data_IF_608415272203
#
_entry.id   IF_608415272203
#
_cell.length_a   1.000
_cell.length_b   1.000
_cell.length_c   1.000
_cell.angle_alpha   90.00
_cell.angle_beta   90.00
_cell.angle_gamma   90.00
#
_symmetry.space_group_name_H-M   'P 1'
#
loop_
_entity.id
_entity.type
_entity.pdbx_description
1 polymer ?
#
# COMPACT_ATOMS: atom_id res chain seq x y z
N UNK A 1 -49.18 50.41 69.23
CA UNK A 1 -48.52 49.47 69.36
C UNK A 1 -48.24 48.96 68.02
N UNK A 2 -46.53 49.58 68.07
CA UNK A 2 -45.73 49.89 66.89
C UNK A 2 -45.35 48.38 65.94
N UNK A 3 -45.28 48.85 65.08
CA UNK A 3 -44.47 47.72 64.21
C UNK A 3 -43.08 48.42 63.38
N UNK A 4 -41.61 48.05 64.00
CA UNK A 4 -40.95 48.50 62.95
C UNK A 4 -40.65 47.83 62.02
N UNK A 5 -39.76 48.65 60.87
CA UNK A 5 -40.01 48.35 60.00
C UNK A 5 -38.16 47.95 59.54
N UNK A 6 -37.34 47.28 59.69
CA UNK A 6 -36.04 46.93 59.11
C UNK A 6 -35.91 46.70 57.99
N UNK A 7 -35.27 47.44 57.42
CA UNK A 7 -34.24 47.83 56.05
C UNK A 7 -33.42 47.27 56.17
N UNK A 8 -32.78 46.58 55.35
CA UNK A 8 -32.18 45.25 54.50
C UNK A 8 -31.46 46.01 53.39
N UNK A 9 -29.88 46.63 53.32
CA UNK A 9 -29.18 47.27 52.21
C UNK A 9 -28.44 45.87 51.51
N UNK A 10 -28.71 45.51 50.31
CA UNK A 10 -28.12 44.84 49.76
C UNK A 10 -27.05 45.38 48.84
N UNK A 11 -26.05 44.47 49.50
CA UNK A 11 -24.80 44.72 49.40
C UNK A 11 -24.23 43.98 47.78
N UNK A 12 -23.16 44.86 47.01
CA UNK A 12 -22.73 44.12 45.44
C UNK A 12 -22.87 42.84 45.28
N UNK A 13 -23.56 42.21 44.30
CA UNK A 13 -22.80 40.96 43.85
C UNK A 13 -21.39 40.58 42.88
N UNK A 14 -20.63 40.21 43.59
CA UNK A 14 -18.93 40.02 42.70
C UNK A 14 -19.48 39.17 41.63
N UNK A 15 -19.09 39.91 40.47
CA UNK A 15 -19.37 38.98 38.99
C UNK A 15 -17.65 38.14 38.92
N UNK A 16 -18.07 36.67 40.04
CA UNK A 16 -16.75 35.61 39.32
C UNK A 16 -16.36 35.80 37.47
N UNK A 17 -15.55 36.17 37.38
CA UNK A 17 -14.81 36.48 35.97
C UNK A 17 -14.58 34.87 35.69
N UNK A 18 -15.18 34.32 35.16
CA UNK A 18 -15.48 32.94 34.15
C UNK A 18 -14.03 32.88 33.82
N UNK A 19 -12.96 31.76 34.45
CA UNK A 19 -11.72 31.92 33.68
C UNK A 19 -12.06 31.69 32.21
N UNK A 20 -11.92 31.82 30.86
CA UNK A 20 -12.52 30.99 29.64
C UNK A 20 -10.47 30.82 29.12
N UNK A 21 -10.85 28.89 30.04
CA UNK A 21 -9.34 28.76 29.73
C UNK A 21 -9.41 28.84 27.97
N UNK A 22 -8.41 29.18 27.73
CA UNK A 22 -8.04 29.06 26.29
C UNK A 22 -8.24 27.25 25.76
N UNK A 23 -8.76 27.12 24.71
CA UNK A 23 -9.01 25.51 24.38
C UNK A 23 -6.79 25.32 23.42
N UNK A 24 -6.50 24.43 24.72
CA UNK A 24 -5.08 24.02 24.16
C UNK A 24 -4.94 23.53 23.13
N UNK A 25 -4.33 24.42 22.15
CA UNK A 25 -4.51 24.17 20.84
C UNK A 25 -3.45 22.26 20.52
N UNK A 26 -4.02 21.65 20.20
CA UNK A 26 -3.37 19.96 20.21
C UNK A 26 -2.21 20.49 19.21
N UNK A 27 -0.80 20.15 19.59
CA UNK A 27 0.65 20.34 18.73
C UNK A 27 0.37 20.18 17.55
N UNK A 28 0.48 21.11 16.80
CA UNK A 28 0.75 20.43 15.05
C UNK A 28 2.06 19.65 14.84
N UNK A 29 1.52 18.65 14.28
CA UNK A 29 2.42 17.79 13.59
C UNK A 29 3.08 18.15 12.25
N UNK A 30 4.94 17.85 12.39
CA UNK A 30 5.32 17.99 10.77
C UNK A 30 4.73 17.45 9.66
N UNK A 31 4.37 16.02 10.08
CA UNK A 31 3.92 14.90 9.24
C UNK A 31 3.10 14.07 9.93
N UNK A 32 1.84 13.65 8.93
CA UNK A 32 1.19 12.66 9.24
C UNK A 32 1.63 11.55 8.13
N UNK A 33 1.90 9.94 8.48
CA UNK A 33 2.44 8.94 7.47
C UNK A 33 1.02 8.77 7.22
N UNK A 34 0.00 7.92 6.23
CA UNK A 34 -1.32 6.70 6.19
C UNK A 34 -0.36 6.26 5.46
N UNK A 35 -0.24 4.70 6.24
CA UNK A 35 0.37 3.57 6.13
C UNK A 35 1.63 3.12 6.89
N UNK A 36 1.92 1.82 7.60
CA UNK A 36 2.86 1.02 8.06
C UNK A 36 3.32 0.08 7.66
N UNK A 37 3.62 0.41 6.00
CA UNK A 37 4.49 -0.34 5.02
C UNK A 37 5.58 -0.09 5.01
N UNK A 38 6.42 -0.33 4.12
CA UNK A 38 7.90 -0.23 3.93
C UNK A 38 8.26 0.60 3.48
N UNK A 39 7.29 1.47 2.56
CA UNK A 39 7.37 3.06 2.46
C UNK A 39 7.08 4.22 3.47
N UNK A 40 5.90 4.23 4.48
CA UNK A 40 5.71 4.39 5.62
C UNK A 40 6.86 4.60 6.47
N UNK A 41 7.46 3.47 6.99
CA UNK A 41 8.14 2.73 8.00
C UNK A 41 9.76 3.84 7.30
N UNK A 42 9.90 3.78 6.05
CA UNK A 42 10.85 4.27 5.45
C UNK A 42 10.90 5.99 5.31
N UNK A 43 10.18 6.48 5.31
CA UNK A 43 9.41 7.71 5.50
C UNK A 43 9.88 8.38 6.87
N UNK A 44 8.90 7.61 7.65
CA UNK A 44 8.99 7.69 9.24
C UNK A 44 10.35 8.16 9.85
N UNK A 45 11.29 7.06 9.47
CA UNK A 45 12.46 7.00 9.75
C UNK A 45 13.39 8.20 9.83
N UNK A 46 13.48 8.25 8.80
CA UNK A 46 14.35 9.51 7.50
C UNK A 46 13.53 10.74 8.61
N UNK A 47 12.15 11.08 8.31
CA UNK A 47 11.73 12.10 9.03
C UNK A 47 12.05 12.25 10.81
N UNK A 48 12.29 11.12 11.58
CA UNK A 48 12.37 11.06 12.83
C UNK A 48 13.73 11.60 13.24
N UNK A 49 14.62 10.62 12.43
CA UNK A 49 16.07 11.33 12.51
C UNK A 49 16.35 12.77 12.09
N UNK A 50 15.67 12.95 11.02
CA UNK A 50 15.44 14.75 11.31
C UNK A 50 14.92 15.93 12.15
N UNK A 51 14.17 15.01 13.27
CA UNK A 51 13.93 15.38 14.46
C UNK A 51 12.54 15.85 14.33
N UNK A 52 11.59 15.90 13.15
CA UNK A 52 10.06 16.19 12.87
C UNK A 52 9.59 15.59 13.82
N UNK A 53 8.44 15.97 13.95
CA UNK A 53 6.83 15.39 14.89
C UNK A 53 6.53 14.98 13.88
N UNK A 54 6.29 13.30 13.62
CA UNK A 54 5.33 12.65 13.12
C UNK A 54 4.63 11.63 13.88
N UNK A 55 3.21 11.39 13.11
CA UNK A 55 2.79 10.24 13.01
C UNK A 55 2.28 9.28 12.21
N UNK A 56 2.58 8.24 12.67
CA UNK A 56 1.83 7.21 11.53
C UNK A 56 0.88 6.55 12.04
N UNK A 57 -0.20 6.44 10.82
CA UNK A 57 -1.42 5.84 11.18
C UNK A 57 -1.37 4.60 10.10
N UNK A 58 -1.43 3.18 10.75
CA UNK A 58 -1.82 2.10 10.43
C UNK A 58 -2.05 0.99 10.43
N UNK A 59 -3.46 0.66 9.76
CA UNK A 59 -4.37 -0.70 9.88
C UNK A 59 -3.75 -1.66 9.68
N UNK A 60 -2.71 -2.37 10.00
CA UNK A 60 -1.85 -3.66 9.71
C UNK A 60 -2.00 -4.46 8.35
N UNK A 61 -2.43 -4.09 7.82
CA UNK A 61 -3.05 -4.86 6.55
C UNK A 61 -2.26 -4.46 4.93
N UNK A 62 -1.12 -4.96 5.24
CA UNK A 62 0.03 -4.60 3.55
C UNK A 62 -0.62 -5.43 2.91
N UNK A 63 -0.54 -4.74 1.69
CA UNK A 63 -0.63 -6.04 0.58
C UNK A 63 0.31 -7.38 0.13
N UNK A 64 1.51 -7.67 0.87
CA UNK A 64 2.14 -8.59 0.78
C UNK A 64 1.71 -9.28 2.20
N UNK A 65 1.12 -9.40 3.10
CA UNK A 65 0.60 -9.95 3.88
C UNK A 65 0.67 -11.68 3.53
N UNK A 66 0.41 -12.23 2.59
CA UNK A 66 0.20 -13.62 2.26
C UNK A 66 1.27 -13.51 1.58
N UNK A 67 1.86 -12.82 1.23
CA UNK A 67 3.94 -14.04 0.35
C UNK A 67 4.49 -14.54 1.68
N UNK A 68 5.02 -15.16 1.34
CA UNK A 68 5.30 -16.48 2.21
C UNK A 68 7.02 -15.88 2.65
N UNK A 69 7.69 -14.71 1.51
CA UNK A 69 9.07 -14.31 1.84
C UNK A 69 9.34 -12.79 0.70
N UNK A 70 10.14 -12.04 1.09
CA UNK A 70 10.52 -10.68 0.54
C UNK A 70 11.70 -11.20 -0.08
N UNK A 71 11.50 -11.77 -1.88
CA UNK A 71 12.84 -12.08 -2.33
C UNK A 71 13.94 -11.04 -2.52
N UNK A 72 13.45 -9.93 -3.18
CA UNK A 72 13.90 -9.34 -3.68
C UNK A 72 14.67 -8.14 -2.48
N UNK A 73 14.99 -8.03 -1.67
CA UNK A 73 15.72 -7.10 -0.95
C UNK A 73 17.14 -7.23 -0.54
N UNK A 74 17.44 -6.62 -0.86
CA UNK A 74 19.24 -6.70 -0.35
C UNK A 74 19.72 -6.55 1.05
N UNK A 75 20.30 -7.86 1.49
CA UNK A 75 20.36 -8.24 2.83
C UNK A 75 19.29 -8.70 3.61
N UNK A 76 18.51 -8.84 3.06
CA UNK A 76 17.08 -9.42 3.95
C UNK A 76 16.46 -10.37 3.03
N UNK A 77 16.96 -11.17 2.29
CA UNK A 77 16.36 -11.98 1.12
C UNK A 77 15.63 -13.09 1.93
N UNK A 78 14.20 -13.39 1.39
CA UNK A 78 13.13 -15.03 2.33
C UNK A 78 12.87 -13.97 3.66
N UNK A 79 12.92 -12.88 4.51
CA UNK A 79 12.24 -12.34 5.31
C UNK A 79 11.00 -12.22 5.38
N UNK A 80 10.12 -12.70 6.03
CA UNK A 80 8.20 -12.43 6.46
C UNK A 80 8.26 -11.11 5.93
N UNK A 81 7.22 -10.34 5.52
CA UNK A 81 6.47 -9.63 5.38
C UNK A 81 6.37 -8.86 7.20
N UNK A 82 5.88 -9.53 7.97
CA UNK A 82 5.80 -9.49 9.40
C UNK A 82 6.86 -8.82 9.80
N UNK A 83 7.98 -9.62 9.42
CA UNK A 83 8.99 -9.85 10.62
C UNK A 83 9.40 -8.06 9.77
N UNK A 84 9.72 -8.10 8.83
CA UNK A 84 10.22 -6.50 8.20
C UNK A 84 9.72 -5.47 8.73
N UNK A 85 8.35 -5.48 9.01
CA UNK A 85 6.98 -4.88 9.71
C UNK A 85 7.75 -4.51 11.08
N UNK A 86 7.70 -5.26 11.72
CA UNK A 86 7.90 -5.63 13.52
C UNK A 86 9.72 -4.84 13.51
N UNK A 87 10.96 -5.52 12.62
CA UNK A 87 12.05 -4.51 12.65
C UNK A 87 11.58 -3.65 12.26
N UNK A 88 10.94 -2.64 11.69
CA UNK A 88 11.16 -1.56 11.09
C UNK A 88 10.26 -0.33 12.31
N UNK A 89 9.03 -1.51 13.23
CA UNK A 89 8.07 -0.49 14.10
C UNK A 89 9.66 -0.25 15.25
N UNK A 90 10.08 -1.42 15.28
CA UNK A 90 11.08 -1.49 16.84
C UNK A 90 12.31 -0.11 16.62
N UNK A 91 12.95 -0.22 15.35
CA UNK A 91 13.27 0.94 15.02
C UNK A 91 13.25 2.06 15.24
N UNK A 92 12.23 2.59 15.13
CA UNK A 92 11.43 3.59 15.08
C UNK A 92 10.97 4.11 16.81
N UNK A 93 11.01 3.03 17.82
CA UNK A 93 10.62 2.67 18.96
C UNK A 93 12.39 4.20 19.68
N UNK A 94 13.39 4.27 18.78
CA UNK A 94 14.29 4.61 19.47
C UNK A 94 14.46 6.54 18.78
N UNK A 95 13.44 6.92 18.25
CA UNK A 95 12.91 8.25 17.80
C UNK A 95 11.68 8.94 18.21
N UNK A 96 11.56 9.58 20.09
CA UNK A 96 10.56 9.65 20.57
C UNK A 96 9.60 10.84 19.99
N UNK A 97 10.39 11.49 18.81
CA UNK A 97 9.41 12.38 18.04
C UNK A 97 8.73 11.45 17.04
N UNK A 98 8.56 10.40 16.69
CA UNK A 98 7.75 9.57 15.92
C UNK A 98 7.09 8.27 16.71
N UNK A 99 5.31 8.82 16.69
CA UNK A 99 4.51 7.84 16.63
C UNK A 99 4.21 7.41 16.12
N UNK A 100 3.87 5.38 16.22
CA UNK A 100 3.15 4.71 15.05
C UNK A 100 2.13 4.51 16.07
N UNK A 101 1.05 4.36 15.28
CA UNK A 101 -0.13 4.34 16.26
C UNK A 101 -1.08 3.16 14.96
N UNK A 102 -1.92 2.17 15.65
CA UNK A 102 -2.89 1.58 14.49
C UNK A 102 -3.84 2.32 14.85
N UNK A 103 -4.45 2.12 13.59
CA UNK A 103 -5.66 2.87 13.00
C UNK A 103 -5.50 3.12 11.25
N UNK A 104 -6.86 3.49 10.83
CA UNK A 104 -7.37 4.07 9.68
C UNK A 104 -7.77 5.38 9.50
N UNK A 105 -6.82 5.85 8.71
CA UNK A 105 -7.30 7.87 8.09
C UNK A 105 -8.30 7.61 7.56
N UNK A 106 -9.63 8.01 7.83
CA UNK A 106 -10.87 7.99 7.59
C UNK A 106 -10.97 9.33 6.76
N UNK A 107 -10.35 10.18 7.15
CA UNK A 107 -10.68 11.32 5.95
C UNK A 107 -9.49 12.57 6.42
N UNK A 108 -9.27 13.34 5.64
CA UNK A 108 -8.38 14.31 5.43
C UNK A 108 -8.51 15.87 4.72
N UNK A 109 -8.69 16.80 5.37
CA UNK A 109 -9.02 17.95 4.47
C UNK A 109 -7.97 19.22 4.93
N UNK A 110 -7.96 20.44 3.89
CA UNK A 110 -7.38 21.22 3.55
C UNK A 110 -8.11 22.16 4.55
N UNK A 111 -7.13 23.17 6.17
CA UNK A 111 -7.29 24.09 6.95
C UNK A 111 -5.99 25.24 7.00
N UNK A 112 -6.12 25.80 6.24
CA UNK A 112 -5.45 27.29 5.98
C UNK A 112 -3.96 26.34 5.08
N UNK A 113 -2.69 26.68 5.72
CA UNK A 113 -1.31 26.07 5.51
C UNK A 113 -1.24 24.61 5.76
N UNK A 114 -2.69 24.07 6.27
CA UNK A 114 -2.03 22.37 7.24
C UNK A 114 -3.12 21.88 6.35
N UNK A 115 -3.19 20.46 7.12
CA UNK A 115 -4.38 19.80 7.06
C UNK A 115 -4.62 19.24 8.11
N UNK A 116 -5.98 18.79 8.24
CA UNK A 116 -6.68 18.40 9.33
C UNK A 116 -6.88 17.03 8.84
N UNK A 117 -6.62 15.58 9.62
CA UNK A 117 -6.62 14.44 9.37
C UNK A 117 -7.35 13.54 10.78
N UNK A 118 -8.30 12.98 10.22
CA UNK A 118 -9.25 12.29 10.97
C UNK A 118 -9.22 10.84 10.95
N UNK A 119 -9.08 9.84 11.77
CA UNK A 119 -8.98 8.40 12.13
C UNK A 119 -9.68 8.00 13.12
N UNK A 120 -10.16 6.54 13.10
CA UNK A 120 -10.77 5.76 13.98
C UNK A 120 -10.72 5.53 15.41
N UNK A 121 -9.85 5.90 15.61
CA UNK A 121 -9.11 6.19 17.08
C UNK A 121 -8.84 7.39 17.87
N UNK A 122 -9.43 8.45 18.22
CA UNK A 122 -8.97 9.54 18.52
C UNK A 122 -9.31 11.39 17.64
N UNK A 123 -9.64 12.21 18.53
CA UNK A 123 -9.47 13.19 17.98
C UNK A 123 -8.63 13.59 16.32
N UNK A 124 -9.70 14.47 15.67
CA UNK A 124 -8.58 15.16 14.67
C UNK A 124 -7.18 15.67 15.23
N UNK A 125 -6.37 15.36 14.11
CA UNK A 125 -5.11 15.85 14.02
C UNK A 125 -4.87 17.07 13.28
N UNK A 126 -3.48 18.26 13.10
CA UNK A 126 -3.19 19.14 12.45
C UNK A 126 -2.04 18.68 11.72
N UNK A 127 -1.90 18.85 10.40
CA UNK A 127 -0.34 18.35 9.85
C UNK A 127 0.35 19.36 9.22
N UNK A 128 1.57 19.46 9.32
CA UNK A 128 1.89 20.39 7.69
C UNK A 128 2.56 19.59 6.44
N UNK A 129 2.52 17.94 6.67
CA UNK A 129 2.44 17.08 5.62
C UNK A 129 1.79 16.18 5.57
N UNK A 130 1.28 15.48 4.82
CA UNK A 130 0.13 14.10 4.72
C UNK A 130 1.29 13.04 3.56
N UNK A 131 1.86 12.29 4.20
CA UNK A 131 2.26 11.19 2.87
C UNK A 131 1.57 10.07 2.88
N UNK A 132 0.67 9.84 1.62
CA UNK A 132 0.10 8.46 1.31
C UNK A 132 1.19 7.73 1.25
N UNK A 133 1.35 6.74 1.92
CA UNK A 133 1.75 5.66 1.59
C UNK A 133 0.89 4.43 2.31
N UNK A 134 -0.31 4.62 1.93
CA UNK A 134 -1.27 3.41 1.91
C UNK A 134 -1.06 2.10 1.25
N UNK A 135 -0.08 2.51 0.16
CA UNK A 135 0.13 1.18 -0.91
C UNK A 135 -1.12 0.75 -2.46
N UNK A 136 -1.22 -0.13 -2.20
CA UNK A 136 -2.45 -0.49 -3.41
C UNK A 136 -2.89 -2.32 -2.87
N UNK A 137 -4.29 -1.81 -2.77
CA UNK A 137 -5.00 -3.41 -3.02
C UNK A 137 -5.19 -3.93 -4.29
N UNK A 138 -4.24 -5.82 -4.21
CA UNK A 138 -4.02 -6.64 -5.35
C UNK A 138 -5.43 -7.38 -5.24
N UNK A 139 -6.19 -7.61 -6.52
CA UNK A 139 -7.74 -8.67 -6.19
C UNK A 139 -6.80 -9.35 -7.35
N UNK A 140 -6.76 -10.59 -7.36
CA UNK A 140 -6.48 -11.48 -8.30
C UNK A 140 -7.55 -11.47 -9.13
N UNK A 141 -7.57 -12.55 -10.44
CA UNK A 141 -8.56 -12.39 -11.13
C UNK A 141 -9.58 -13.51 -10.59
N UNK A 142 -11.36 -13.48 -11.05
CA UNK A 142 -12.09 -14.67 -10.42
C UNK A 142 -12.03 -16.06 -10.47
N UNK A 143 -11.11 -16.79 -10.49
CA UNK A 143 -10.30 -18.38 -10.93
C UNK A 143 -10.84 -18.73 -9.71
N UNK A 144 -12.16 -19.92 -10.10
CA UNK A 144 -12.43 -21.11 -9.22
C UNK A 144 -10.72 -21.59 -8.55
N UNK A 145 -11.27 -21.72 -7.44
CA UNK A 145 -9.92 -22.26 -6.52
C UNK A 145 -8.58 -21.34 -6.20
N UNK A 146 -8.46 -20.08 -6.98
CA UNK A 146 -7.48 -18.93 -6.52
C UNK A 146 -7.24 -18.38 -5.38
N UNK A 147 -7.63 -18.61 -4.51
CA UNK A 147 -7.83 -17.69 -3.20
C UNK A 147 -6.80 -18.06 -1.82
N UNK A 148 -7.34 -19.91 -2.00
CA UNK A 148 -6.39 -20.46 -1.37
C UNK A 148 -4.68 -20.75 -1.35
N UNK A 149 -4.41 -20.43 -3.06
CA UNK A 149 -3.17 -20.34 -3.35
C UNK A 149 -2.18 -19.19 -3.64
N UNK A 150 -3.67 -18.10 -3.71
CA UNK A 150 -2.47 -17.02 -3.69
C UNK A 150 -1.49 -16.27 -2.80
N UNK A 151 -0.73 -15.50 -3.19
CA UNK A 151 0.52 -15.33 -2.53
C UNK A 151 1.40 -16.94 -1.99
N UNK A 152 1.08 -18.08 -2.28
CA UNK A 152 1.95 -19.07 -1.83
C UNK A 152 2.37 -19.79 -3.34
N UNK A 153 1.35 -19.74 -4.17
CA UNK A 153 1.76 -20.53 -5.75
C UNK A 153 1.22 -19.83 -6.60
N UNK A 154 0.22 -18.76 -6.43
CA UNK A 154 -0.37 -18.19 -7.35
C UNK A 154 0.16 -16.58 -7.00
N UNK A 155 1.06 -15.91 -7.99
CA UNK A 155 1.38 -14.54 -7.89
C UNK A 155 0.96 -13.51 -8.77
N UNK A 156 1.29 -12.18 -9.06
CA UNK A 156 1.49 -11.55 -9.90
C UNK A 156 2.47 -10.43 -10.59
N UNK A 157 3.81 -10.82 -9.70
CA UNK A 157 4.75 -10.82 -9.93
C UNK A 157 6.12 -11.53 -10.16
N UNK A 158 6.67 -11.76 -11.28
CA UNK A 158 7.82 -12.86 -11.72
C UNK A 158 8.60 -12.56 -10.94
N UNK A 159 9.60 -11.18 -11.10
CA UNK A 159 10.64 -10.46 -10.48
C UNK A 159 10.14 -10.86 -8.59
N UNK A 160 9.32 -10.84 -8.19
CA UNK A 160 9.53 -11.24 -6.84
C UNK A 160 9.39 -12.65 -6.42
N UNK A 161 8.46 -13.82 -7.14
CA UNK A 161 8.51 -14.85 -6.90
C UNK A 161 8.93 -16.02 -7.53
N UNK A 162 9.09 -15.50 -9.22
CA UNK A 162 10.21 -16.59 -10.06
C UNK A 162 11.17 -17.03 -9.96
N UNK A 163 12.09 -16.87 -8.60
CA UNK A 163 12.77 -17.54 -8.38
C UNK A 163 12.95 -18.69 -7.56
N UNK A 164 12.19 -18.54 -6.16
CA UNK A 164 11.46 -19.68 -5.66
C UNK A 164 10.84 -20.80 -6.31
N UNK A 165 9.99 -20.52 -6.96
CA UNK A 165 9.49 -21.38 -8.45
C UNK A 165 10.53 -22.11 -9.47
N UNK A 166 11.84 -21.73 -9.62
CA UNK A 166 12.16 -21.54 -11.28
C UNK A 166 12.34 -23.57 -10.98
N UNK A 167 12.51 -23.67 -12.55
CA UNK A 167 12.66 -25.29 -13.03
C UNK A 167 11.52 -26.05 -12.47
N UNK A 168 10.44 -25.48 -12.24
CA UNK A 168 9.15 -25.69 -12.25
C UNK A 168 8.39 -26.08 -12.99
N UNK A 169 7.50 -26.85 -13.63
CA UNK A 169 6.47 -26.56 -14.40
C UNK A 169 5.29 -25.17 -13.82
N UNK A 170 5.33 -24.16 -14.69
CA UNK A 170 4.83 -22.57 -14.59
C UNK A 170 4.10 -22.28 -15.55
N UNK A 171 2.88 -21.59 -14.99
CA UNK A 171 1.70 -21.52 -15.94
C UNK A 171 1.84 -19.73 -15.53
N UNK A 172 1.26 -18.87 -16.64
CA UNK A 172 0.81 -17.68 -16.82
C UNK A 172 -0.72 -17.62 -17.21
N UNK A 173 -1.51 -16.68 -16.72
CA UNK A 173 -3.03 -16.28 -16.76
C UNK A 173 -3.29 -15.40 -17.57
N UNK A 174 -3.78 -14.91 -18.76
CA UNK A 174 -4.10 -13.78 -18.92
C UNK A 174 -3.97 -13.80 -20.46
N UNK A 175 -4.51 -12.68 -21.50
CA UNK A 175 -4.53 -12.52 -22.60
C UNK A 175 -3.99 -11.17 -23.57
N UNK A 176 -3.86 -11.06 -24.38
CA UNK A 176 -2.98 -9.93 -25.35
C UNK A 176 -1.72 -9.77 -25.07
N UNK A 177 -0.94 -8.48 -25.35
CA UNK A 177 -0.06 -8.50 -25.64
C UNK A 177 0.80 -8.36 -24.23
N UNK A 178 0.23 -7.64 -23.11
CA UNK A 178 0.59 -7.94 -21.55
C UNK A 178 0.90 -9.40 -21.26
N UNK A 179 0.21 -10.32 -21.16
CA UNK A 179 0.39 -11.25 -21.36
C UNK A 179 1.15 -12.12 -21.90
N UNK A 180 1.68 -11.90 -23.11
CA UNK A 180 2.62 -12.38 -24.04
C UNK A 180 4.06 -11.50 -23.14
N UNK A 181 3.76 -10.76 -23.37
CA UNK A 181 5.35 -10.23 -21.92
C UNK A 181 5.59 -10.40 -21.09
N UNK A 182 4.36 -11.54 -20.01
CA UNK A 182 4.50 -11.52 -18.77
C UNK A 182 5.12 -13.36 -19.10
N UNK A 183 4.73 -14.08 -19.80
CA UNK A 183 4.98 -15.40 -20.71
C UNK A 183 6.24 -15.71 -20.77
N UNK A 184 6.30 -14.20 -22.04
CA UNK A 184 8.53 -14.34 -22.21
C UNK A 184 9.19 -14.15 -20.99
N UNK A 185 8.70 -13.08 -20.00
CA UNK A 185 9.40 -12.96 -19.00
C UNK A 185 9.66 -14.28 -17.98
N UNK A 186 8.37 -15.11 -17.52
CA UNK A 186 8.57 -15.89 -17.02
C UNK A 186 9.51 -17.13 -17.28
N UNK A 187 9.04 -17.80 -18.88
CA UNK A 187 10.52 -18.46 -20.05
C UNK A 187 11.77 -18.33 -19.09
N UNK A 188 12.45 -16.72 -18.39
CA UNK A 188 13.43 -17.23 -17.93
C UNK A 188 13.90 -18.03 -16.76
N UNK A 189 12.81 -18.36 -16.17
CA UNK A 189 12.87 -18.83 -15.01
C UNK A 189 12.59 -20.60 -15.08
N UNK A 190 12.16 -20.95 -15.97
CA UNK A 190 11.82 -22.56 -16.25
C UNK A 190 11.27 -22.78 -17.79
N UNK A 191 12.29 -24.10 -18.54
CA UNK A 191 11.90 -24.13 -19.84
C UNK A 191 10.41 -24.98 -19.90
N UNK A 192 9.47 -25.25 -18.81
CA UNK A 192 7.97 -25.70 -18.57
C UNK A 192 7.35 -24.75 -18.18
N UNK A 193 6.64 -23.80 -19.67
CA UNK A 193 5.75 -22.69 -19.14
C UNK A 193 4.32 -22.57 -20.34
N UNK A 194 3.56 -22.33 -19.52
CA UNK A 194 2.48 -22.46 -20.34
C UNK A 194 1.76 -21.40 -20.46
N UNK A 195 0.99 -20.54 -21.47
CA UNK A 195 0.39 -19.75 -21.31
C UNK A 195 -1.25 -19.80 -21.63
N UNK A 196 -2.31 -19.27 -20.54
CA UNK A 196 -3.66 -19.73 -20.29
C UNK A 196 -4.35 -18.53 -20.41
N UNK A 197 -4.80 -18.40 -21.91
CA UNK A 197 -5.48 -17.04 -22.22
C UNK A 197 -7.11 -17.21 -21.95
N UNK A 198 -7.44 -18.09 -21.42
CA UNK A 198 -8.71 -18.51 -21.06
C UNK A 198 -9.56 -17.84 -21.87
N UNK A 199 -9.50 -18.64 -22.93
CA UNK A 199 -10.57 -18.18 -24.04
C UNK A 199 -9.74 -18.01 -25.41
N UNK A 200 -10.24 -17.34 -26.69
CA UNK A 200 -9.82 -17.41 -28.00
C UNK A 200 -8.44 -16.61 -27.88
N UNK A 201 -7.06 -16.77 -28.32
CA UNK A 201 -5.86 -16.07 -27.77
C UNK A 201 -6.41 -14.76 -28.80
N UNK A 202 -5.48 -13.78 -28.19
CA UNK A 202 -5.68 -12.27 -28.81
C UNK A 202 -3.94 -11.92 -29.05
N UNK A 203 -3.09 -12.73 -28.78
CA UNK A 203 -2.02 -12.01 -28.34
C UNK A 203 -1.41 -11.31 -30.03
N UNK A 204 -2.32 -11.74 -30.73
CA UNK A 204 -2.11 -11.10 -32.19
C UNK A 204 -0.36 -11.23 -32.93
N UNK A 205 0.61 -10.58 -32.97
CA UNK A 205 2.12 -10.14 -33.57
C UNK A 205 3.17 -11.20 -32.54
N UNK A 206 2.63 -11.12 -30.94
CA UNK A 206 3.19 -11.90 -29.73
C UNK A 206 3.11 -13.29 -30.11
N UNK A 207 2.20 -14.17 -30.75
CA UNK A 207 1.99 -15.46 -30.88
C UNK A 207 3.34 -16.16 -30.99
N UNK A 208 4.45 -15.90 -32.26
CA UNK A 208 5.30 -15.95 -32.65
C UNK A 208 6.50 -16.37 -32.07
N UNK A 209 6.58 -15.01 -30.68
CA UNK A 209 7.47 -14.89 -30.20
C UNK A 209 7.21 -16.09 -28.69
N UNK A 210 6.28 -16.06 -28.54
CA UNK A 210 5.86 -16.80 -27.34
C UNK A 210 6.48 -18.35 -27.49
N UNK A 211 5.48 -19.12 -28.54
CA UNK A 211 6.33 -19.89 -28.97
C UNK A 211 7.59 -20.37 -29.66
N UNK A 212 8.15 -19.14 -29.95
CA UNK A 212 9.64 -19.41 -30.38
C UNK A 212 10.71 -19.59 -29.06
N UNK A 213 10.00 -18.90 -28.17
CA UNK A 213 10.62 -18.93 -26.32
C UNK A 213 10.49 -20.51 -25.78
N UNK A 214 9.11 -21.31 -26.62
CA UNK A 214 9.05 -22.67 -25.70
C UNK A 214 8.21 -22.92 -25.19
N UNK A 215 7.22 -21.84 -24.65
CA UNK A 215 6.10 -21.18 -24.34
C UNK A 215 5.15 -21.55 -25.26
N UNK A 216 4.31 -22.75 -24.79
CA UNK A 216 2.84 -23.13 -24.94
C UNK A 216 1.76 -22.17 -24.79
N UNK A 217 0.95 -22.81 -25.50
CA UNK A 217 -0.68 -21.66 -25.40
C UNK A 217 -1.73 -22.51 -25.28
N UNK A 218 -2.27 -22.29 -24.25
CA UNK A 218 -3.79 -22.65 -23.87
C UNK A 218 -4.85 -21.89 -24.22
N UNK A 219 -5.71 -22.08 -24.63
CA UNK A 219 -7.18 -21.25 -24.90
C UNK A 219 -8.23 -21.91 -24.63
N UNK A 220 -8.29 -22.99 -24.15
CA UNK A 220 -9.38 -23.63 -23.13
C UNK A 220 -9.73 -22.58 -21.83
N UNK A 221 -11.29 -22.42 -21.66
CA UNK A 221 -11.19 -21.84 -20.04
C UNK A 221 -10.83 -22.34 -19.00
N UNK A 222 -10.49 -21.66 -18.00
CA UNK A 222 -10.15 -22.51 -17.20
C UNK A 222 -11.01 -22.40 -16.29
N UNK A 223 -11.64 -23.76 -15.78
CA UNK A 223 -12.65 -24.08 -14.65
C UNK A 223 -12.27 -24.34 -13.34
N UNK A 224 -11.21 -24.83 -13.05
CA UNK A 224 -10.75 -24.61 -11.41
C UNK A 224 -8.93 -24.81 -11.47
N UNK A 225 -8.71 -23.84 -10.50
CA UNK A 225 -7.29 -24.37 -9.83
C UNK A 225 -7.50 -24.99 -8.49
N UNK A 226 -6.77 -26.32 -8.98
CA UNK A 226 -6.76 -27.35 -7.78
C UNK A 226 -5.34 -27.89 -7.02
N UNK A 227 -5.22 -27.08 -5.40
CA UNK A 227 -4.46 -27.22 -4.98
C UNK A 227 -4.34 -27.78 -3.33
N UNK A 228 -3.10 -27.83 -3.00
CA UNK A 228 -3.75 -28.33 -1.24
C UNK A 228 -2.42 -27.17 -0.39
N UNK A 229 -2.67 -26.91 0.28
CA UNK A 229 -1.74 -26.28 1.70
C UNK A 229 -1.05 -24.95 1.04
N UNK A 230 -2.22 -24.24 0.11
CA UNK A 230 -1.34 -23.17 -0.56
C UNK A 230 -0.38 -23.46 -1.79
N UNK A 231 -0.25 -24.40 -2.29
CA UNK A 231 1.04 -25.06 -3.36
C UNK A 231 -0.49 -25.61 -5.08
N UNK A 232 -0.06 -24.96 -5.56
CA UNK A 232 -0.77 -25.29 -6.98
C UNK A 232 -0.49 -26.76 -7.27
N UNK A 233 -1.29 -27.40 -7.79
CA UNK A 233 -1.45 -28.91 -8.47
C UNK A 233 -1.29 -29.24 -9.95
N UNK A 234 -2.94 -28.70 -10.12
CA UNK A 234 -3.60 -28.36 -11.42
C UNK A 234 -4.52 -27.42 -12.16
N UNK A 235 -4.18 -27.10 -13.20
CA UNK A 235 -5.05 -26.03 -13.90
C UNK A 235 -6.16 -27.38 -14.43
N UNK A 236 -7.50 -26.81 -14.21
CA UNK A 236 -8.31 -27.60 -14.84
C UNK A 236 -8.71 -26.68 -16.42
N UNK A 237 -9.41 -27.36 -17.38
CA UNK A 237 -9.96 -26.60 -18.41
C UNK A 237 -11.23 -27.25 -18.91
N UNK A 238 -12.59 -26.61 -19.37
CA UNK A 238 -13.01 -26.89 -19.94
C UNK A 238 -13.84 -27.96 -20.88
N UNK A 239 -12.39 -28.66 -21.63
CA UNK A 239 -11.93 -29.63 -22.46
C UNK A 239 -10.29 -29.71 -22.28
N UNK A 240 -10.27 -31.09 -22.98
CA UNK A 240 -8.83 -31.35 -23.00
C UNK A 240 -8.23 -32.11 -21.66
N UNK A 241 -7.34 -32.04 -21.43
CA UNK A 241 -6.38 -32.72 -20.95
C UNK A 241 -5.95 -31.79 -19.41
N UNK A 242 -6.12 -32.01 -18.23
CA UNK A 242 -5.91 -30.93 -17.01
C UNK A 242 -4.60 -30.50 -17.51
N UNK A 243 -3.59 -29.65 -16.74
CA UNK A 243 -2.33 -29.15 -16.44
C UNK A 243 -1.73 -29.27 -15.12
N UNK A 244 -0.69 -30.28 -14.78
CA UNK A 244 0.33 -30.22 -14.13
C UNK A 244 1.06 -28.83 -14.10
N UNK A 245 0.65 -27.94 -12.81
CA UNK A 245 1.42 -26.96 -12.53
C UNK A 245 2.12 -26.46 -11.01
N UNK A 246 3.32 -26.09 -10.85
CA UNK A 246 3.77 -25.94 -9.53
C UNK A 246 3.37 -24.39 -9.00
N UNK A 247 3.39 -23.88 -10.65
CA UNK A 247 2.96 -21.96 -9.88
C UNK A 247 2.44 -21.37 -11.29
N UNK A 248 1.71 -20.38 -10.94
CA UNK A 248 0.94 -19.67 -11.71
C UNK A 248 1.25 -18.10 -11.56
N UNK A 249 1.65 -17.36 -12.78
CA UNK A 249 1.29 -15.84 -12.11
C UNK A 249 0.48 -14.88 -13.30
N UNK A 250 -0.80 -14.56 -12.71
CA UNK A 250 -1.49 -13.62 -12.81
C UNK A 250 -1.38 -12.36 -12.99
N UNK A 251 -2.51 -11.71 -13.41
CA UNK A 251 -2.50 -10.37 -13.54
C UNK A 251 -3.71 -9.72 -12.82
N UNK A 252 -3.32 -9.03 -11.82
CA UNK A 252 -4.51 -8.39 -10.81
C UNK A 252 -4.96 -7.46 -11.35
N UNK A 253 -6.14 -7.04 -10.80
CA UNK A 253 -6.62 -5.51 -10.37
C UNK A 253 -6.07 -4.80 -9.59
N UNK A 254 -6.27 -3.54 -9.17
CA UNK A 254 -5.33 -2.64 -8.35
C UNK A 254 -5.77 -1.75 -8.48
N UNK A 255 -6.48 -1.58 -7.08
CA UNK A 255 -7.13 -0.25 -6.78
C UNK A 255 -6.48 0.61 -5.58
N UNK A 256 -6.59 2.00 -5.47
CA UNK A 256 -5.92 2.53 -3.99
C UNK A 256 -7.36 1.87 -2.69
N UNK A 257 -6.58 1.67 -1.34
CA UNK A 257 -7.15 1.02 -0.50
C UNK A 257 -8.47 2.01 0.25
N UNK A 258 -8.48 3.21 -0.03
CA UNK A 258 -9.21 4.32 0.35
C UNK A 258 -9.28 5.40 -0.67
N UNK A 259 -10.34 6.28 -0.62
CA UNK A 259 -10.54 7.25 -1.84
C UNK A 259 -9.50 8.58 -1.13
N UNK A 260 -8.40 8.92 -0.73
CA UNK A 260 -8.08 9.83 0.09
C UNK A 260 -7.33 10.88 -0.45
N UNK A 261 -6.72 10.30 -1.52
CA UNK A 261 -5.92 10.86 -2.72
C UNK A 261 -7.07 11.80 -3.37
N UNK A 262 -8.22 11.23 -3.89
CA UNK A 262 -8.86 11.22 -4.95
C UNK A 262 -10.17 12.77 -4.03
N UNK A 263 -10.51 12.89 -2.55
CA UNK A 263 -10.91 13.39 -2.06
C UNK A 263 -10.20 14.40 -1.47
N UNK A 264 -8.73 14.37 -1.39
CA UNK A 264 -8.18 15.68 -1.37
C UNK A 264 -7.66 16.07 -3.01
N UNK A 265 -8.12 15.68 -4.04
CA UNK A 265 -8.06 16.30 -5.17
C UNK A 265 -6.78 16.04 -5.96
N UNK A 266 -6.30 15.27 -5.38
CA UNK A 266 -4.37 14.69 -5.66
C UNK A 266 -5.12 13.71 -7.78
N UNK A 267 -3.87 14.33 -8.61
CA UNK A 267 -4.15 13.98 -9.90
C UNK A 267 -4.01 12.24 -9.66
N UNK A 268 -4.38 11.48 -10.44
CA UNK A 268 -4.06 10.05 -10.73
C UNK A 268 -3.81 9.49 -11.95
N UNK A 269 -2.45 8.44 -12.39
CA UNK A 269 -2.22 8.36 -13.00
C UNK A 269 -3.43 7.70 -13.93
N UNK A 270 -2.91 7.00 -15.57
CA UNK A 270 -3.70 5.81 -16.02
C UNK A 270 -4.06 4.63 -15.07
N UNK A 271 -2.87 4.00 -14.60
CA UNK A 271 -2.69 2.82 -13.75
C UNK A 271 -3.39 2.83 -12.39
N UNK A 272 -4.48 4.18 -11.99
CA UNK A 272 -5.22 4.23 -10.57
C UNK A 272 -3.78 4.59 -9.48
N UNK A 273 -2.69 4.91 -9.58
CA UNK A 273 -1.32 5.13 -9.03
C UNK A 273 -1.62 6.68 -8.42
N UNK A 274 -1.19 7.77 -7.40
CA UNK A 274 -1.07 8.82 -7.43
C UNK A 274 -0.22 9.88 -8.15
N UNK A 275 -0.49 10.35 -9.19
CA UNK A 275 0.65 11.41 -9.59
C UNK A 275 1.68 12.48 -9.01
N UNK A 276 2.84 11.62 -8.92
CA UNK A 276 3.82 13.15 -7.82
C UNK A 276 4.94 12.73 -8.91
N UNK A 277 5.58 14.34 -8.96
CA UNK A 277 7.09 14.65 -8.95
C UNK A 277 8.30 13.28 -8.81
N UNK A 278 9.45 13.66 -9.10
CA UNK A 278 10.54 12.56 -8.48
C UNK A 278 10.71 12.42 -7.31
N UNK A 279 9.88 13.47 -6.52
CA UNK A 279 10.42 13.68 -5.29
C UNK A 279 8.90 13.31 -4.96
N UNK A 280 8.26 12.50 -4.85
CA UNK A 280 6.73 12.38 -4.25
C UNK A 280 5.98 13.14 -3.93
N UNK A 281 6.14 15.01 -4.28
CA UNK A 281 4.97 15.83 -4.18
C UNK A 281 3.62 15.43 -5.54
N UNK A 282 2.74 15.15 -4.67
CA UNK A 282 1.09 15.79 -5.12
C UNK A 282 1.23 17.13 -5.94
N UNK A 283 0.74 16.96 -7.07
CA UNK A 283 -0.06 18.66 -6.86
C UNK A 283 -0.77 19.64 -6.16
N UNK A 284 -1.13 18.93 -4.95
CA UNK A 284 -2.42 19.27 -3.73
C UNK A 284 -0.74 19.79 -3.20
N UNK A 285 -0.83 21.08 -2.63
CA UNK A 285 0.28 21.65 -1.96
C UNK A 285 0.44 20.81 -0.22
N UNK A 286 1.41 20.75 0.35
CA UNK A 286 1.72 19.63 1.50
C UNK A 286 1.19 18.11 1.40
N UNK A 287 1.07 17.59 0.44
CA UNK A 287 0.25 16.41 0.33
C UNK A 287 1.48 15.42 -0.67
N UNK A 288 2.06 14.46 -0.40
CA UNK A 288 3.11 13.90 -1.22
C UNK A 288 2.52 12.19 -0.83
N UNK A 289 2.89 11.23 -1.86
CA UNK A 289 2.81 9.74 -1.72
C UNK A 289 4.04 8.82 -2.37
N UNK A 290 4.04 7.68 -1.70
CA UNK A 290 5.57 6.76 -1.64
C UNK A 290 5.05 5.54 -1.92
N UNK A 291 5.69 4.82 -2.37
CA UNK A 291 5.40 2.90 -1.92
C UNK A 291 4.67 3.10 -3.22
N UNK A 292 3.93 1.76 -3.54
CA UNK A 292 3.08 1.05 -4.15
C UNK A 292 1.92 1.79 -4.58
N UNK A 293 1.58 2.93 -4.22
CA UNK A 293 0.73 4.26 -4.01
C UNK A 293 0.77 5.40 -5.06
N UNK A 294 1.82 5.21 -5.24
CA UNK A 294 2.75 6.53 -6.12
C UNK A 294 3.34 6.27 -7.43
N UNK A 295 3.89 4.67 -7.40
CA UNK A 295 4.69 3.75 -8.18
C UNK A 295 3.73 3.37 -9.53
N UNK A 296 4.17 3.21 -10.80
CA UNK A 296 3.57 2.85 -12.16
C UNK A 296 4.20 1.40 -12.66
N UNK A 297 5.59 1.47 -11.97
CA UNK A 297 6.24 0.60 -13.02
C UNK A 297 6.84 -0.75 -11.80
N UNK A 298 7.99 -0.13 -11.11
CA UNK A 298 8.42 -1.01 -10.37
C UNK A 298 8.04 -1.53 -8.75
N UNK A 299 6.87 -2.61 -8.39
CA UNK A 299 6.31 -2.71 -7.20
C UNK A 299 7.19 -3.27 -6.29
N UNK A 300 8.01 -2.89 -6.10
CA UNK A 300 8.49 -3.91 -4.81
C UNK A 300 9.25 -3.37 -3.51
N UNK A 301 9.23 -4.11 -2.56
CA UNK A 301 9.77 -3.96 -0.87
C UNK A 301 11.35 -2.68 -1.30
N UNK A 302 12.35 -3.15 -1.89
CA UNK A 302 13.43 -2.12 -2.22
C UNK A 302 13.15 -0.99 -2.46
N UNK A 303 11.86 -1.14 -3.35
CA UNK A 303 11.35 0.38 -4.08
C UNK A 303 10.70 1.07 -3.22
N UNK A 304 9.96 0.61 -2.41
CA UNK A 304 8.42 1.47 -1.31
C UNK A 304 9.50 1.67 -0.39
N UNK A 305 10.76 1.16 -0.33
CA UNK A 305 11.83 1.78 0.95
C UNK A 305 12.49 2.81 0.39
N UNK A 306 13.15 2.91 -0.76
CA UNK A 306 13.40 3.94 -1.52
C UNK A 306 13.13 5.14 -1.41
N UNK A 307 11.76 5.11 -2.14
CA UNK A 307 10.97 5.88 -2.38
C UNK A 307 10.47 6.74 -1.17
N UNK A 308 10.14 6.00 0.23
CA UNK A 308 9.66 6.45 1.39
C UNK A 308 10.84 7.39 1.79
N UNK A 309 12.08 7.31 1.58
CA UNK A 309 13.06 7.92 2.31
C UNK A 309 13.15 9.47 1.10
N UNK A 310 13.24 8.99 0.26
CA UNK A 310 12.93 10.24 -0.73
C UNK A 310 11.66 11.14 -0.58
N UNK A 311 10.85 10.69 -0.33
CA UNK A 311 9.34 11.75 0.04
C UNK A 311 10.10 12.24 1.44
N UNK A 312 10.72 11.56 2.39
CA UNK A 312 10.69 12.36 4.04
C UNK A 312 11.77 13.52 3.80
N UNK A 313 12.55 13.49 2.78
CA UNK A 313 13.53 14.50 2.24
C UNK A 313 13.15 15.39 1.74
N UNK A 314 12.22 15.91 0.77
CA UNK A 314 11.18 16.49 0.24
C UNK A 314 10.03 17.02 1.43
N UNK A 315 9.70 15.93 1.85
CA UNK A 315 8.54 17.02 3.21
C UNK A 315 9.89 17.93 3.81
N UNK A 316 10.83 17.58 4.41
CA UNK A 316 11.73 17.67 5.60
C UNK A 316 12.63 19.18 4.91
N UNK A 317 12.67 19.41 3.36
CA UNK A 317 12.88 20.58 2.56
C UNK A 317 11.98 21.78 2.71
N UNK A 318 10.61 21.19 2.44
CA UNK A 318 9.58 22.19 1.81
C UNK A 318 9.27 22.71 3.57
N UNK A 319 9.37 22.00 4.63
CA UNK A 319 9.03 22.45 5.84
C UNK A 319 10.04 23.38 6.17
N UNK A 320 10.74 23.98 5.94
CA UNK A 320 11.95 25.13 5.99
C UNK A 320 11.73 26.11 5.41
N UNK A 321 11.25 25.89 3.92
CA UNK A 321 10.56 27.07 3.19
C UNK A 321 10.10 27.99 3.28
#
# INVERSE_FOLDING_TARGET
MGAGATTIVGGPRGRTRGSHARPVRAPVLDAVIVGGGPAGLSAALVLGRARRRVLVLDTGRPANSVSNGIGGLLAQGGVAPADLRRAGREQLADHPNVEVRDGAVLDAEPLDERLAVTFDDGPPVSTRALVLAHGLRYDPPPLPGIRPLWGHSVFHCPFCDGWEVRDRPLAVHGNGPEAARTALVVSGWSNDVVLCTDGPSRLNGERAAVEHAGVRVREELITELTGRDGHLQRIRFAGGADERREALFVRTHRDQPNGLASALGCGLNEGGTIATDVDGRTDVPGVYAAGDAATEHSRSVANAIGSGSRVAYAVSLDLVS
#
